data_IF_455967399003
#
_entry.id   IF_455967399003
#
_cell.length_a   1.000
_cell.length_b   1.000
_cell.length_c   1.000
_cell.angle_alpha   90.00
_cell.angle_beta   90.00
_cell.angle_gamma   90.00
#
_symmetry.space_group_name_H-M   'P 1'
#
loop_
_entity.id
_entity.type
_entity.pdbx_description
1 polymer ?
#
# COMPACT_ATOMS: atom_id res chain seq x y z
N UNK A 1 3.54 -23.88 12.86
CA UNK A 1 4.80 -23.11 13.00
C UNK A 1 4.70 -22.04 13.72
N UNK A 2 6.10 -21.98 14.57
CA UNK A 2 6.58 -20.29 15.36
C UNK A 2 5.77 -19.20 14.37
N UNK A 3 5.27 -17.87 15.48
CA UNK A 3 4.98 -16.87 14.64
C UNK A 3 3.38 -17.21 13.78
N UNK A 4 2.85 -18.20 13.35
CA UNK A 4 1.58 -18.42 12.94
C UNK A 4 0.60 -18.94 13.42
N UNK A 5 0.74 -20.18 14.28
CA UNK A 5 -0.13 -20.59 14.57
C UNK A 5 -0.63 -20.30 15.83
N UNK A 6 0.33 -19.35 16.82
CA UNK A 6 -0.04 -18.75 17.62
C UNK A 6 -0.87 -17.58 17.54
N UNK A 7 -0.94 -16.75 16.42
CA UNK A 7 -1.64 -15.49 16.11
C UNK A 7 -3.10 -16.41 14.93
N UNK A 8 -3.49 -17.50 15.52
CA UNK A 8 -4.50 -18.21 15.20
C UNK A 8 -5.36 -19.07 15.88
N UNK A 9 -5.32 -18.63 16.90
CA UNK A 9 -5.84 -19.47 18.12
C UNK A 9 -7.07 -18.91 18.30
N UNK A 10 -8.23 -19.53 17.51
CA UNK A 10 -9.57 -19.49 17.68
C UNK A 10 -10.10 -19.27 19.49
N UNK A 11 -9.71 -20.04 20.26
CA UNK A 11 -9.60 -19.80 21.67
C UNK A 11 -9.69 -18.33 22.37
N UNK A 12 -8.63 -18.13 21.60
CA UNK A 12 -8.19 -16.61 22.34
C UNK A 12 -9.29 -15.65 21.58
N UNK A 13 -8.83 -15.82 20.62
CA UNK A 13 -9.87 -14.84 19.30
C UNK A 13 -11.15 -14.81 20.28
N UNK A 14 -12.02 -15.36 20.72
CA UNK A 14 -13.27 -15.73 20.97
C UNK A 14 -13.33 -14.89 22.36
N UNK A 15 -12.02 -15.41 23.64
CA UNK A 15 -11.86 -14.66 24.88
C UNK A 15 -12.34 -13.41 24.81
N UNK A 16 -11.13 -12.57 23.46
CA UNK A 16 -10.57 -11.52 23.37
C UNK A 16 -12.11 -10.47 22.93
N UNK A 17 -13.03 -11.20 22.16
CA UNK A 17 -14.21 -11.03 21.82
C UNK A 17 -15.25 -10.90 22.82
N UNK A 18 -15.32 -11.77 23.47
CA UNK A 18 -16.07 -11.73 24.82
C UNK A 18 -15.74 -10.26 25.76
N UNK A 19 -14.44 -10.38 26.10
CA UNK A 19 -14.11 -9.37 26.96
C UNK A 19 -14.44 -7.87 26.09
N UNK A 20 -13.93 -7.72 24.70
CA UNK A 20 -14.85 -6.48 23.84
C UNK A 20 -16.25 -6.22 24.07
N UNK A 21 -17.12 -7.52 23.83
CA UNK A 21 -18.47 -6.97 24.25
C UNK A 21 -18.65 -6.77 25.98
N UNK A 22 -17.67 -6.88 26.83
CA UNK A 22 -18.26 -6.57 28.47
C UNK A 22 -17.44 -4.96 28.11
N UNK A 23 -16.59 -4.92 27.20
CA UNK A 23 -15.81 -3.22 27.69
C UNK A 23 -16.17 -2.28 26.94
N UNK A 24 -16.83 -2.66 26.11
CA UNK A 24 -17.32 -1.48 24.81
C UNK A 24 -18.86 -1.03 25.70
N UNK A 25 -18.55 0.38 26.31
CA UNK A 25 -19.96 1.41 26.93
C UNK A 25 -20.24 2.38 25.49
N UNK A 26 -19.56 2.60 24.88
CA UNK A 26 -20.10 3.68 24.13
C UNK A 26 -19.75 3.31 22.27
N UNK A 27 -20.10 4.16 21.34
CA UNK A 27 -20.09 3.56 19.99
C UNK A 27 -18.68 3.99 19.50
N UNK A 28 -18.27 3.49 18.80
CA UNK A 28 -16.44 3.74 18.07
C UNK A 28 -16.57 3.55 16.48
N UNK A 29 -15.80 4.80 16.51
CA UNK A 29 -15.27 4.28 14.29
C UNK A 29 -14.09 4.40 14.94
N UNK A 30 -13.69 2.92 14.54
CA UNK A 30 -11.96 2.50 14.50
C UNK A 30 -11.92 2.12 13.03
N UNK A 31 -10.92 2.98 12.47
CA UNK A 31 -10.64 2.69 11.41
C UNK A 31 -8.85 2.29 11.23
N UNK A 32 -9.10 0.99 10.19
CA UNK A 32 -8.01 0.11 9.96
C UNK A 32 -7.13 0.66 8.27
N UNK A 33 -5.57 0.90 8.30
CA UNK A 33 -4.69 1.56 7.97
C UNK A 33 -3.84 0.44 6.81
N UNK A 34 -4.31 -0.44 7.10
CA UNK A 34 -3.37 -2.15 6.10
C UNK A 34 -4.40 -2.94 5.35
N UNK A 35 -4.26 -3.53 3.91
CA UNK A 35 -5.14 -4.02 2.98
C UNK A 35 -4.71 -5.16 3.76
N UNK A 36 -3.72 -5.79 4.55
CA UNK A 36 -3.60 -6.98 4.97
C UNK A 36 -4.59 -7.60 6.23
N UNK A 37 -4.68 -6.31 7.03
CA UNK A 37 -5.48 -6.59 7.83
C UNK A 37 -6.99 -6.79 7.38
N UNK A 38 -7.51 -5.82 6.53
CA UNK A 38 -9.04 -5.53 6.25
C UNK A 38 -9.37 -6.95 5.57
N UNK A 39 -8.28 -7.66 4.83
CA UNK A 39 -8.64 -9.11 4.26
C UNK A 39 -8.92 -9.77 5.23
N UNK A 40 -7.93 -9.81 6.59
CA UNK A 40 -8.19 -10.94 7.43
C UNK A 40 -9.01 -10.78 8.66
N UNK A 41 -9.74 -9.31 9.06
CA UNK A 41 -10.78 -8.96 9.01
C UNK A 41 -12.16 -9.43 8.83
N UNK A 42 -12.20 -9.36 7.42
CA UNK A 42 -13.45 -9.86 6.47
C UNK A 42 -13.18 -11.43 5.86
N UNK A 43 -12.08 -11.91 5.76
CA UNK A 43 -11.98 -13.33 5.83
C UNK A 43 -12.67 -14.31 7.39
N UNK A 44 -12.08 -13.35 8.06
CA UNK A 44 -12.50 -14.46 9.10
C UNK A 44 -14.19 -13.85 10.01
N UNK A 45 -14.56 -12.90 9.33
CA UNK A 45 -15.76 -12.42 9.77
C UNK A 45 -15.84 -11.46 11.14
N UNK A 46 -14.86 -10.74 11.50
CA UNK A 46 -14.74 -9.99 12.51
C UNK A 46 -15.68 -8.85 12.92
N UNK A 47 -15.43 -8.01 11.85
CA UNK A 47 -16.60 -7.23 11.72
C UNK A 47 -18.03 -7.97 11.76
N UNK A 48 -18.94 -9.17 11.47
CA UNK A 48 -19.78 -9.72 12.11
C UNK A 48 -19.45 -10.29 13.80
N UNK A 49 -18.36 -10.32 14.30
CA UNK A 49 -18.29 -10.88 15.42
C UNK A 49 -18.24 -9.44 16.62
N UNK A 50 -18.21 -8.48 16.05
CA UNK A 50 -17.57 -6.94 16.81
C UNK A 50 -19.02 -6.44 17.43
N UNK A 51 -19.05 -5.94 18.61
CA UNK A 51 -20.27 -5.34 18.91
C UNK A 51 -21.18 -4.09 18.24
N UNK A 52 -21.99 -3.86 17.90
CA UNK A 52 -22.71 -3.30 16.91
C UNK A 52 -22.08 -1.81 17.62
N UNK A 53 -21.75 -1.40 18.30
CA UNK A 53 -21.01 -0.29 18.58
C UNK A 53 -19.68 -0.31 18.25
N UNK A 54 -19.22 -1.21 17.25
CA UNK A 54 -17.86 -0.94 16.78
C UNK A 54 -17.91 -0.92 15.08
N UNK A 55 -18.25 -0.11 14.69
CA UNK A 55 -18.08 0.17 13.48
C UNK A 55 -16.49 0.35 12.75
N UNK A 56 -16.13 -0.99 12.35
CA UNK A 56 -14.82 -0.94 11.56
C UNK A 56 -14.92 -0.26 10.02
N UNK A 57 -14.04 1.04 9.80
CA UNK A 57 -14.00 1.37 8.33
C UNK A 57 -12.28 1.19 7.89
N UNK A 58 -12.52 0.66 6.69
CA UNK A 58 -11.53 0.83 5.91
C UNK A 58 -10.56 2.00 5.25
N UNK A 59 -9.39 2.14 5.81
CA UNK A 59 -8.60 3.53 5.61
C UNK A 59 -7.90 3.58 4.34
N UNK A 60 -7.05 4.32 3.74
CA UNK A 60 -6.17 4.24 2.49
C UNK A 60 -4.72 3.24 2.79
N UNK A 61 -5.40 1.95 3.13
CA UNK A 61 -4.30 0.71 3.21
C UNK A 61 -3.91 0.35 2.15
N UNK A 62 -4.63 1.04 0.64
CA UNK A 62 -3.86 0.09 -0.32
C UNK A 62 -3.02 1.27 -1.35
N UNK A 63 -2.31 1.00 -1.68
CA UNK A 63 -1.06 1.83 -2.32
C UNK A 63 -1.57 2.88 -3.88
N UNK A 64 -2.07 1.03 -4.43
CA UNK A 64 -3.25 1.48 -5.78
C UNK A 64 -3.91 2.56 -5.57
N UNK A 65 -4.77 2.20 -4.82
CA UNK A 65 -6.37 2.59 -4.32
C UNK A 65 -5.93 4.01 -4.48
N UNK A 66 -4.78 4.87 -3.94
CA UNK A 66 -4.54 6.01 -3.25
C UNK A 66 -3.94 6.70 -4.31
N UNK A 67 -3.44 5.96 -5.45
CA UNK A 67 -2.46 6.65 -6.55
C UNK A 67 -3.31 7.44 -7.54
N UNK A 68 -3.18 8.76 -7.91
CA UNK A 68 -3.52 9.59 -8.16
C UNK A 68 -4.00 9.97 -9.70
N UNK A 69 -5.37 9.94 -10.19
CA UNK A 69 -5.73 9.52 -11.49
C UNK A 69 -3.85 10.55 -12.54
N UNK A 70 -4.01 11.81 -12.24
CA UNK A 70 -2.79 12.27 -12.68
C UNK A 70 -1.56 10.96 -13.36
N UNK A 71 -1.15 10.67 -11.92
CA UNK A 71 -0.08 9.49 -12.01
C UNK A 71 -0.14 8.86 -12.93
N UNK A 72 -1.20 7.98 -12.90
CA UNK A 72 -1.86 6.78 -13.59
C UNK A 72 -1.56 7.20 -15.47
N UNK A 73 -2.35 8.44 -15.49
CA UNK A 73 -1.83 8.92 -16.77
C UNK A 73 -1.20 9.14 -17.32
N UNK A 74 -0.18 9.84 -16.31
CA UNK A 74 1.54 9.73 -16.60
C UNK A 74 1.94 8.25 -16.93
N UNK A 75 1.91 7.55 -16.30
CA UNK A 75 2.19 6.13 -16.24
C UNK A 75 1.95 5.85 -18.00
N UNK A 76 0.70 5.60 -18.62
CA UNK A 76 0.14 5.82 -19.45
C UNK A 76 0.88 5.86 -20.55
N UNK A 77 1.03 7.68 -20.79
CA UNK A 77 1.79 7.91 -21.77
C UNK A 77 3.38 7.75 -21.64
N UNK A 78 4.16 7.58 -20.35
CA UNK A 78 5.33 7.28 -20.42
C UNK A 78 5.30 5.46 -21.11
N UNK A 79 4.49 4.21 -20.58
CA UNK A 79 4.11 3.45 -21.26
C UNK A 79 4.03 2.88 -22.84
N UNK A 80 3.55 4.39 -23.24
CA UNK A 80 2.54 4.18 -24.79
C UNK A 80 4.14 4.73 -25.93
N UNK A 81 5.01 5.02 -25.26
CA UNK A 81 6.48 5.50 -25.84
C UNK A 81 7.33 3.99 -26.59
N UNK A 82 7.62 4.06 -28.13
CA UNK A 82 8.15 3.05 -28.67
C UNK A 82 9.61 2.99 -27.83
N UNK A 83 10.25 4.08 -26.96
CA UNK A 83 11.71 3.94 -26.53
C UNK A 83 11.81 2.97 -24.83
N UNK A 84 10.42 3.01 -24.71
CA UNK A 84 10.11 2.83 -23.35
C UNK A 84 9.43 0.93 -23.05
N UNK A 85 10.33 0.58 -22.40
CA UNK A 85 9.88 -1.15 -21.19
C UNK A 85 9.89 -0.41 -20.69
N UNK A 86 8.08 -0.44 -20.48
CA UNK A 86 7.37 -0.01 -18.89
C UNK A 86 7.01 -1.28 -17.99
N UNK A 87 7.95 -1.07 -16.49
CA UNK A 87 7.53 -1.96 -15.67
C UNK A 87 6.75 -2.08 -14.36
N UNK A 88 5.81 -2.47 -13.78
CA UNK A 88 5.10 -2.61 -12.79
C UNK A 88 4.88 -3.78 -12.13
N UNK A 89 4.11 -3.60 -10.93
CA UNK A 89 3.10 -4.66 -10.41
C UNK A 89 1.97 -5.16 -10.85
N UNK A 90 1.68 -6.34 -11.18
CA UNK A 90 0.55 -6.92 -11.71
C UNK A 90 -0.70 -6.59 -11.63
N UNK A 91 -0.94 -5.85 -10.36
CA UNK A 91 -2.29 -5.39 -9.95
C UNK A 91 -2.24 -3.98 -10.51
N UNK A 92 -1.14 -2.92 -10.87
CA UNK A 92 -1.33 -1.83 -11.28
C UNK A 92 -2.20 -1.79 -12.97
N UNK A 93 -1.72 -3.26 -13.42
CA UNK A 93 -1.87 -3.08 -14.99
C UNK A 93 -3.44 -2.72 -15.05
N UNK A 94 -4.16 -2.80 -14.47
CA UNK A 94 -5.89 -3.10 -14.20
C UNK A 94 -6.29 -1.86 -13.98
N UNK A 95 -5.87 -1.28 -13.62
CA UNK A 95 -6.20 -0.09 -13.15
C UNK A 95 -6.20 1.49 -14.11
N UNK A 96 -7.62 1.54 -14.61
CA UNK A 96 -7.50 2.79 -15.24
C UNK A 96 -7.68 3.71 -15.16
N UNK A 97 -6.48 4.42 -16.00
CA UNK A 97 -6.92 6.02 -16.26
C UNK A 97 -7.78 6.50 -17.05
N UNK A 98 -7.61 7.62 -17.50
CA UNK A 98 -8.70 8.93 -17.72
C UNK A 98 -9.40 7.86 -19.18
N UNK A 99 -8.41 7.60 -19.96
CA UNK A 99 -8.91 6.81 -21.14
C UNK A 99 -8.93 5.07 -21.54
N UNK A 100 -8.44 4.55 -20.88
CA UNK A 100 -7.76 3.14 -20.79
C UNK A 100 -6.78 2.80 -19.61
N UNK A 101 -6.30 1.53 -19.64
CA UNK A 101 -5.61 0.54 -18.55
C UNK A 101 -4.40 0.22 -19.55
N UNK A 102 -3.12 -0.32 -18.70
CA UNK A 102 -2.01 -0.52 -18.87
C UNK A 102 -1.79 -2.61 -19.84
N UNK A 103 -3.41 -2.62 -19.32
CA UNK A 103 -3.62 -3.83 -20.31
C UNK A 103 -3.69 -3.84 -21.86
N UNK A 104 -4.45 -2.64 -22.13
CA UNK A 104 -4.96 -2.56 -23.01
C UNK A 104 -3.76 -1.58 -23.70
N UNK A 105 -3.07 -1.03 -23.16
CA UNK A 105 -1.86 -0.58 -23.90
C UNK A 105 -0.86 -1.27 -24.29
N UNK A 106 -0.85 -2.32 -23.64
CA UNK A 106 0.18 -3.66 -23.82
C UNK A 106 -0.55 -4.39 -25.23
N UNK A 107 -1.89 -4.69 -25.18
CA UNK A 107 -3.17 -5.10 -26.21
C UNK A 107 -2.43 -4.45 -27.36
N UNK A 108 -2.02 -3.10 -27.31
CA UNK A 108 -1.93 -2.05 -28.78
C UNK A 108 0.00 -2.14 -29.31
N UNK A 109 0.35 -3.39 -28.12
CA UNK A 109 1.77 -3.34 -28.99
C UNK A 109 3.08 -2.51 -27.73
N UNK A 110 2.77 -1.74 -26.68
CA UNK A 110 3.74 -1.20 -25.94
C UNK A 110 4.16 -2.11 -25.06
N UNK A 111 5.37 -2.33 -25.05
CA UNK A 111 6.33 -2.65 -24.13
C UNK A 111 6.59 -2.91 -22.46
N UNK A 112 5.33 -3.63 -21.81
CA UNK A 112 4.99 -3.74 -20.34
C UNK A 112 4.98 -4.77 -19.99
N UNK A 113 5.59 -4.84 -19.02
CA UNK A 113 5.70 -6.36 -18.30
C UNK A 113 5.60 -6.08 -16.92
N UNK A 114 5.27 -6.97 -16.17
CA UNK A 114 4.70 -7.38 -14.64
C UNK A 114 6.58 -7.63 -14.56
N UNK A 115 6.69 -7.43 -13.41
CA UNK A 115 7.71 -7.83 -11.89
C UNK A 115 7.54 -7.89 -10.83
N UNK A 116 8.04 -8.61 -9.97
CA UNK A 116 7.91 -9.02 -8.53
C UNK A 116 8.47 -8.18 -7.79
N UNK A 117 9.69 -7.34 -8.38
CA UNK A 117 10.78 -7.04 -7.78
C UNK A 117 11.17 -5.83 -8.63
N UNK A 118 11.45 -4.57 -8.14
CA UNK A 118 12.02 -3.24 -8.49
C UNK A 118 13.54 -4.00 -9.22
N UNK A 119 14.54 -5.15 -8.34
CA UNK A 119 15.82 -5.73 -9.11
C UNK A 119 15.72 -5.99 -10.20
N UNK A 120 14.47 -7.05 -10.57
CA UNK A 120 13.97 -7.33 -12.15
C UNK A 120 14.60 -6.54 -12.60
N UNK A 121 13.77 -4.96 -12.77
CA UNK A 121 13.84 -4.25 -14.04
C UNK A 121 15.63 -3.64 -14.15
N UNK A 122 16.42 -3.69 -13.46
CA UNK A 122 17.80 -4.04 -13.86
C UNK A 122 18.55 -4.99 -14.71
N UNK A 123 17.68 -6.05 -14.73
CA UNK A 123 18.37 -7.16 -15.17
C UNK A 123 17.31 -6.99 -16.65
N UNK A 124 16.32 -6.53 -16.88
CA UNK A 124 15.55 -5.61 -17.92
C UNK A 124 16.37 -4.76 -18.57
N UNK A 125 16.94 -4.10 -17.65
CA UNK A 125 17.90 -2.88 -18.11
C UNK A 125 19.17 -2.99 -19.23
N UNK A 126 19.97 -4.26 -18.11
CA UNK A 126 21.18 -4.43 -19.11
C UNK A 126 21.18 -5.18 -20.15
N UNK A 127 19.56 -6.17 -20.19
CA UNK A 127 19.75 -6.21 -21.52
C UNK A 127 19.08 -5.90 -22.75
N UNK A 128 18.67 -4.54 -22.55
CA UNK A 128 18.16 -3.87 -23.38
C UNK A 128 18.74 -1.95 -23.51
N UNK A 129 19.81 -2.34 -23.56
CA UNK A 129 20.79 -0.94 -23.42
C UNK A 129 20.21 0.36 -24.40
N UNK A 130 19.50 -0.23 -25.77
CA UNK A 130 19.17 0.93 -26.64
C UNK A 130 17.17 1.56 -25.74
N UNK A 131 16.69 0.80 -25.25
CA UNK A 131 15.53 1.11 -23.98
C UNK A 131 15.36 1.94 -23.16
N UNK A 132 14.50 2.74 -22.90
CA UNK A 132 14.32 3.14 -21.22
C UNK A 132 13.83 2.15 -20.38
N UNK A 133 14.18 1.62 -19.48
CA UNK A 133 13.58 0.89 -18.68
C UNK A 133 12.78 1.74 -17.37
N UNK A 134 11.45 1.60 -17.83
CA UNK A 134 10.89 2.79 -16.42
C UNK A 134 10.18 1.89 -15.89
N UNK A 135 10.13 2.22 -14.06
CA UNK A 135 10.12 0.77 -13.20
C UNK A 135 8.72 2.00 -12.61
N UNK A 136 6.96 1.49 -12.46
CA UNK A 136 5.88 2.65 -11.98
C UNK A 136 6.15 1.97 -10.22
N UNK A 137 7.06 3.02 -9.80
CA UNK A 137 7.35 2.76 -8.06
C UNK A 137 5.93 2.92 -7.34
N UNK A 138 5.27 2.36 -6.89
CA UNK A 138 3.83 2.26 -6.49
C UNK A 138 3.63 1.73 -5.13
N UNK A 139 3.81 2.26 -4.09
CA UNK A 139 3.81 1.72 -2.60
C UNK A 139 3.77 2.68 -1.07
N UNK A 140 3.80 2.46 -0.07
CA UNK A 140 3.88 2.88 0.97
C UNK A 140 5.16 2.56 1.89
N UNK A 141 5.38 2.85 2.89
CA UNK A 141 6.91 2.88 3.51
C UNK A 141 7.73 1.59 3.49
N UNK A 142 6.88 -0.04 3.04
CA UNK A 142 7.07 -0.85 3.20
C UNK A 142 7.95 -1.25 1.84
N UNK A 143 7.88 -0.18 0.77
CA UNK A 143 8.06 -0.87 -0.96
C UNK A 143 9.17 0.17 -0.77
N UNK A 144 9.49 1.30 -0.12
CA UNK A 144 10.35 2.09 -0.41
C UNK A 144 12.29 2.01 -0.28
N UNK A 145 12.25 0.54 0.57
CA UNK A 145 13.66 0.26 0.74
C UNK A 145 13.91 -0.65 -0.62
N UNK A 146 13.08 -1.25 -1.25
CA UNK A 146 13.37 -1.92 -2.18
C UNK A 146 13.61 -1.34 -3.64
N UNK A 147 13.13 0.02 -3.54
CA UNK A 147 13.29 0.92 -4.61
C UNK A 147 14.72 1.56 -4.17
N UNK A 148 14.69 1.73 -3.22
CA UNK A 148 15.97 2.70 -2.93
C UNK A 148 17.28 2.09 -3.45
N UNK A 149 17.24 0.13 -3.18
CA UNK A 149 17.96 -0.38 -3.34
C UNK A 149 18.13 -0.89 -4.87
N UNK A 150 17.05 -1.12 -5.56
CA UNK A 150 17.16 -0.96 -7.32
C UNK A 150 18.00 0.23 -7.23
N UNK A 151 17.73 1.41 -7.23
CA UNK A 151 18.07 2.66 -7.61
C UNK A 151 20.17 2.85 -7.21
N UNK A 152 20.35 2.34 -5.98
CA UNK A 152 21.80 2.78 -5.55
C UNK A 152 22.41 1.42 -5.89
N UNK A 153 21.96 0.27 -6.73
CA UNK A 153 22.65 -1.21 -7.28
C UNK A 153 22.66 -0.62 -9.15
N UNK A 154 21.39 -0.03 -9.17
CA UNK A 154 22.11 0.87 -10.84
C UNK A 154 22.84 1.54 -10.70
N UNK A 155 23.22 2.75 -9.93
CA UNK A 155 24.41 3.66 -9.67
C UNK A 155 25.65 2.93 -9.39
N UNK A 156 26.10 1.95 -9.11
CA UNK A 156 27.07 1.05 -8.50
C UNK A 156 27.26 0.54 -9.97
N UNK A 157 26.01 0.23 -10.84
CA UNK A 157 26.03 -0.87 -12.33
C UNK A 157 26.71 0.28 -13.08
N UNK A 158 26.48 1.30 -12.92
CA UNK A 158 26.15 2.50 -14.05
C UNK A 158 25.58 2.55 -14.93
N UNK A 159 24.29 2.07 -14.74
CA UNK A 159 23.02 1.51 -15.14
C UNK A 159 22.46 2.72 -15.91
N UNK A 160 22.57 3.49 -16.93
CA UNK A 160 21.82 5.11 -17.63
C UNK A 160 20.68 4.86 -17.83
N UNK A 161 19.85 3.51 -18.22
CA UNK A 161 18.98 3.36 -18.42
C UNK A 161 17.70 2.67 -17.99
N UNK A 162 17.58 2.59 -16.65
CA UNK A 162 16.93 2.66 -15.77
C UNK A 162 16.16 3.94 -15.15
N UNK A 163 15.00 3.88 -14.82
CA UNK A 163 14.23 4.80 -14.55
C UNK A 163 12.87 4.59 -13.10
N UNK A 164 12.62 5.83 -12.55
CA UNK A 164 11.77 5.42 -11.61
C UNK A 164 10.67 5.92 -11.96
N UNK A 165 9.11 5.99 -11.96
CA UNK A 165 8.09 6.67 -12.18
C UNK A 165 7.67 6.48 -10.39
N UNK A 166 7.72 7.76 -9.64
CA UNK A 166 7.90 7.26 -8.13
C UNK A 166 6.21 7.79 -8.04
N UNK A 167 5.34 7.04 -7.44
CA UNK A 167 4.19 7.43 -6.14
C UNK A 167 3.86 6.67 -4.94
N UNK A 168 5.18 6.96 -4.25
CA UNK A 168 4.85 6.46 -2.51
C UNK A 168 4.02 7.38 -1.67
N UNK A 169 3.21 6.98 -0.89
CA UNK A 169 2.36 7.88 -0.22
C UNK A 169 3.33 6.91 1.39
N UNK A 170 2.64 8.11 2.23
CA UNK A 170 3.11 7.70 3.94
C UNK A 170 2.36 7.78 4.40
N UNK A 171 1.96 7.04 5.24
CA UNK A 171 0.84 6.57 6.14
C UNK A 171 0.51 7.71 6.99
N UNK A 172 1.34 7.76 7.59
CA UNK A 172 1.04 9.78 8.92
C UNK A 172 0.58 10.96 8.29
N UNK A 173 1.10 11.19 7.44
CA UNK A 173 0.05 12.48 6.44
C UNK A 173 -1.24 11.62 6.04
N UNK A 174 -1.34 10.62 6.05
CA UNK A 174 -3.04 10.25 5.13
C UNK A 174 -3.79 10.79 6.48
N UNK A 175 -3.51 10.11 7.14
CA UNK A 175 -3.92 9.95 9.00
C UNK A 175 -4.07 11.22 9.14
N UNK A 176 -3.10 11.96 9.01
CA UNK A 176 -3.19 14.15 9.28
C UNK A 176 -4.43 14.04 8.49
N UNK A 177 -4.56 14.21 6.98
CA UNK A 177 -5.77 14.19 6.34
C UNK A 177 -6.70 14.07 6.86
N UNK A 178 -7.01 12.98 7.55
CA UNK A 178 -8.41 12.13 7.80
C UNK A 178 -8.67 13.05 9.38
N UNK A 179 -7.67 12.99 10.05
CA UNK A 179 -8.31 13.88 11.40
C UNK A 179 -8.14 15.54 11.28
N UNK A 180 -7.78 15.78 10.20
CA UNK A 180 -8.33 17.32 10.12
C UNK A 180 -9.21 17.49 9.32
N UNK A 181 -10.20 16.60 8.46
CA UNK A 181 -10.94 16.59 8.04
C UNK A 181 -12.59 17.26 8.90
N UNK A 182 -13.25 18.06 8.46
CA UNK A 182 -14.69 18.41 8.96
C UNK A 182 -15.48 17.68 8.81
N UNK A 183 -14.84 16.58 8.03
CA UNK A 183 -15.94 15.40 7.67
C UNK A 183 -15.80 14.16 9.22
N UNK A 184 -14.85 13.87 9.24
CA UNK A 184 -13.66 12.88 9.93
C UNK A 184 -14.75 12.43 11.37
N UNK A 185 -14.60 11.02 10.98
CA UNK A 185 -15.68 10.20 12.29
C UNK A 185 -14.93 9.51 12.96
N UNK A 186 -13.53 9.09 12.32
CA UNK A 186 -12.60 8.12 13.13
C UNK A 186 -12.56 8.67 14.77
N UNK A 187 -12.39 7.65 15.53
CA UNK A 187 -12.40 7.52 16.80
C UNK A 187 -10.86 6.83 17.56
N UNK A 188 -10.36 6.46 16.44
CA UNK A 188 -9.18 5.26 16.65
C UNK A 188 -8.90 4.48 15.63
N UNK A 189 -7.58 4.47 15.36
CA UNK A 189 -7.00 3.24 14.19
C UNK A 189 -6.45 2.37 14.65
N UNK A 190 -6.90 1.31 13.83
CA UNK A 190 -5.87 0.05 13.62
C UNK A 190 -4.72 0.21 12.57
N UNK A 191 -3.32 0.52 13.57
CA UNK A 191 -2.16 1.00 12.71
C UNK A 191 -1.12 -0.01 12.10
N UNK A 192 -0.76 0.09 10.84
CA UNK A 192 -0.55 -0.68 9.93
C UNK A 192 0.72 -1.50 10.15
N UNK A 193 0.61 -2.78 10.92
CA UNK A 193 1.95 -3.60 11.56
C UNK A 193 2.95 -3.83 10.20
N UNK A 194 2.52 -4.04 9.10
CA UNK A 194 3.57 -3.89 8.09
C UNK A 194 4.97 -2.96 8.19
N UNK A 195 4.04 -1.71 7.79
CA UNK A 195 5.20 -0.42 8.16
C UNK A 195 5.61 -0.34 8.78
N UNK A 196 4.85 -0.39 10.44
CA UNK A 196 5.44 -0.35 11.40
C UNK A 196 6.87 -1.09 11.50
N UNK A 197 6.34 -2.45 11.30
CA UNK A 197 8.14 -3.45 10.48
C UNK A 197 9.19 -2.85 10.34
N UNK A 198 8.63 -1.65 9.49
CA UNK A 198 9.95 -1.53 8.45
C UNK A 198 10.81 0.23 8.86
N UNK A 199 9.83 0.71 9.42
CA UNK A 199 10.17 2.64 10.02
C UNK A 199 9.70 2.49 11.70
N UNK A 200 9.21 1.48 12.09
CA UNK A 200 9.06 1.86 13.20
C UNK A 200 7.48 2.23 14.11
N UNK A 201 7.42 2.61 14.99
CA UNK A 201 5.75 2.81 15.48
C UNK A 201 5.89 4.50 15.91
N UNK A 202 7.09 5.10 16.39
CA UNK A 202 7.50 6.27 17.18
C UNK A 202 6.30 7.42 16.35
N UNK A 203 6.22 7.66 14.96
CA UNK A 203 5.29 8.77 14.52
C UNK A 203 3.97 8.29 15.08
N UNK A 204 3.51 6.84 15.37
CA UNK A 204 2.42 7.33 15.31
C UNK A 204 1.57 7.31 16.53
N UNK A 205 3.18 7.44 17.77
CA UNK A 205 3.15 7.58 18.74
C UNK A 205 2.94 9.33 19.07
N UNK A 206 3.59 10.01 17.86
CA UNK A 206 3.29 11.35 17.97
C UNK A 206 2.10 12.13 17.60
N UNK A 207 1.69 11.54 16.54
CA UNK A 207 0.05 11.46 16.01
C UNK A 207 -0.93 11.33 17.45
N UNK A 208 -1.14 10.12 18.07
CA UNK A 208 -2.21 9.54 19.02
C UNK A 208 -1.51 10.68 19.69
N UNK A 209 -0.42 11.61 20.58
CA UNK A 209 -0.48 12.61 21.76
C UNK A 209 -0.94 13.67 20.92
N UNK A 210 -0.42 14.01 19.72
CA UNK A 210 -0.77 15.35 18.95
C UNK A 210 -2.68 15.73 18.77
N UNK A 211 -3.09 14.30 18.38
CA UNK A 211 -4.74 14.20 18.25
C UNK A 211 -5.42 13.96 19.12
N UNK A 212 -4.64 12.91 20.48
CA UNK A 212 -5.49 12.57 21.48
C UNK A 212 -6.17 11.63 21.05
N UNK A 213 -5.74 10.68 19.92
CA UNK A 213 -7.00 9.71 19.51
C UNK A 213 -5.97 8.31 20.05
N UNK A 214 -6.56 6.96 19.96
CA UNK A 214 -5.99 5.97 20.32
C UNK A 214 -5.24 5.51 18.59
N UNK A 215 -3.93 4.87 18.68
CA UNK A 215 -3.71 4.51 17.26
C UNK A 215 -2.68 2.84 17.72
#
# INVERSE_FOLDING_TARGET
MKYLDEYRNETLARKLLEEIHQTVTRPWVLMELCGGQTHSIIKHGLDRLLPEQIELVHGPGCPVCVTSLEMIDKAHAIASRPEVIFCSFGDMLRVPGSNHDLLLLKSKGADIRVVYSPIDCLKIARTNPGKKVVFFAIGFETTAPANAMAVWQAHKERLSNFFLLVSHVLVPPAMMAILESPLNRVQGFLGPGHVCTVVGYRDYEDLAQRYKIPI
#
